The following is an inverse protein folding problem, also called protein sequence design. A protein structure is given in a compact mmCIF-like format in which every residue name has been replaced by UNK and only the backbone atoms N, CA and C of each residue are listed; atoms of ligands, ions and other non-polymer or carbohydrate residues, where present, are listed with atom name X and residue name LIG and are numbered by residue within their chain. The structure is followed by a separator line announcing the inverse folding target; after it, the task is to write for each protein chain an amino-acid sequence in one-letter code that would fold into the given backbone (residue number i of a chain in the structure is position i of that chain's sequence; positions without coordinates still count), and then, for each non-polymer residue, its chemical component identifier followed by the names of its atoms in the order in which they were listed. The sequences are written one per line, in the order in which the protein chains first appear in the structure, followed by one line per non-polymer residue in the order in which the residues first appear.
data_IF_323203814706
#
_entry.id   IF_323203814706
#
_cell.length_a   1.000
_cell.length_b   1.000
_cell.length_c   1.000
_cell.angle_alpha   90.00
_cell.angle_beta   90.00
_cell.angle_gamma   90.00
#
_symmetry.space_group_name_H-M   'P 1'
#
loop_
_entity.id
_entity.type
_entity.pdbx_description
1 polymer ?
#
# COMPACT_ATOMS: atom_id res chain seq x y z
N UNK A 1 -7.44 20.63 3.02
CA UNK A 1 -6.32 19.49 1.75
C UNK A 1 -6.56 18.63 3.02
N UNK A 2 -6.93 17.55 2.99
CA UNK A 2 -6.51 16.57 3.82
C UNK A 2 -4.75 15.39 3.08
N UNK A 3 -4.37 15.29 3.54
CA UNK A 3 -3.10 14.75 3.04
C UNK A 3 -3.01 13.54 3.58
N UNK A 4 -3.73 12.10 2.83
CA UNK A 4 -3.48 10.64 3.17
C UNK A 4 -1.90 9.94 3.17
N UNK A 5 -1.13 9.36 3.96
CA UNK A 5 -0.51 8.26 3.33
C UNK A 5 -0.98 7.00 3.66
N UNK A 6 -0.60 6.23 2.53
CA UNK A 6 -0.62 4.89 2.19
C UNK A 6 0.78 4.10 2.44
N UNK A 7 1.34 2.76 3.04
CA UNK A 7 2.01 2.51 2.65
C UNK A 7 2.24 1.29 2.25
N UNK A 8 3.00 0.89 0.83
CA UNK A 8 3.33 -0.18 0.29
C UNK A 8 4.32 -0.60 0.37
N UNK A 9 4.31 -2.39 0.05
CA UNK A 9 5.80 -2.81 0.02
C UNK A 9 5.83 -3.10 -1.35
N UNK A 10 7.27 -2.87 -1.35
CA UNK A 10 7.50 -3.35 -2.80
C UNK A 10 9.03 -4.29 -2.90
N UNK A 11 9.12 -5.18 -3.56
CA UNK A 11 10.08 -5.62 -3.81
C UNK A 11 11.73 -5.27 -4.34
N UNK A 12 12.52 -5.55 -3.33
CA UNK A 12 13.89 -5.19 -4.60
C UNK A 12 13.80 -5.10 -5.48
N UNK A 13 13.60 -6.21 -6.42
CA UNK A 13 13.43 -6.58 -8.34
C UNK A 13 12.28 -5.80 -8.69
N UNK A 14 10.92 -4.84 -7.79
CA UNK A 14 10.62 -3.38 -8.21
C UNK A 14 9.32 -3.70 -8.27
N UNK A 15 8.83 -5.03 -8.06
CA UNK A 15 7.43 -5.33 -8.39
C UNK A 15 7.00 -5.38 -7.25
N UNK A 16 5.15 -4.67 -7.06
CA UNK A 16 4.23 -4.36 -5.81
C UNK A 16 3.57 -6.30 -5.71
N UNK A 17 3.32 -6.63 -4.32
CA UNK A 17 2.73 -7.33 -4.18
C UNK A 17 1.23 -7.27 -3.07
N UNK A 18 0.23 -8.22 -3.44
CA UNK A 18 -0.95 -8.47 -2.16
C UNK A 18 -1.01 -8.50 -0.77
N UNK A 19 -2.01 -9.08 -0.54
CA UNK A 19 -1.72 -9.29 1.11
C UNK A 19 -1.25 -11.08 1.25
N UNK A 20 -1.07 -11.36 0.19
CA UNK A 20 -0.01 -13.12 0.00
C UNK A 20 0.72 -12.71 -0.50
N UNK A 21 1.25 -12.01 -0.43
CA UNK A 21 3.09 -11.51 -1.24
C UNK A 21 2.92 -12.56 -2.38
N UNK A 22 2.23 -12.20 -3.45
CA UNK A 22 1.65 -12.52 -4.99
C UNK A 22 2.05 -11.00 -5.59
N UNK A 23 2.99 -10.95 -6.56
CA UNK A 23 3.59 -10.27 -7.30
C UNK A 23 2.30 -9.74 -8.25
N UNK A 24 1.75 -8.63 -8.14
CA UNK A 24 0.92 -7.87 -9.02
C UNK A 24 1.38 -6.81 -9.99
N UNK A 25 0.32 -6.53 -10.91
CA UNK A 25 0.89 -5.69 -12.17
C UNK A 25 1.17 -3.98 -11.88
N UNK A 26 0.43 -3.63 -10.61
CA UNK A 26 0.02 -2.51 -10.77
C UNK A 26 0.11 -1.82 -9.23
N UNK A 27 0.14 -0.56 -8.86
CA UNK A 27 -0.46 -0.40 -7.48
C UNK A 27 -1.27 -0.29 -6.91
N UNK A 28 -1.98 0.22 -7.86
CA UNK A 28 -3.50 -0.49 -7.20
C UNK A 28 -4.52 -1.45 -6.52
N UNK A 29 -3.67 -2.40 -7.18
CA UNK A 29 -3.73 -3.61 -6.35
C UNK A 29 -2.85 -4.20 -5.39
N UNK A 30 -2.08 -3.58 -5.26
CA UNK A 30 -0.65 -3.86 -4.33
C UNK A 30 -2.01 -3.88 -2.76
N UNK A 31 -0.95 -4.44 -1.71
CA UNK A 31 -1.83 -4.37 -0.19
C UNK A 31 -1.24 -3.15 -0.07
N UNK A 32 -1.84 -2.50 0.68
CA UNK A 32 -1.57 -1.29 1.21
C UNK A 32 -2.45 -1.19 2.83
N UNK A 33 -1.34 -0.11 3.42
CA UNK A 33 -1.46 -0.14 5.03
C UNK A 33 -1.31 1.34 5.28
N UNK A 34 -2.21 2.18 6.16
CA UNK A 34 -2.32 3.16 7.07
C UNK A 34 -1.78 3.86 7.93
N UNK A 35 -0.71 2.74 8.53
CA UNK A 35 -0.18 3.06 9.13
C UNK A 35 1.60 1.95 8.73
N UNK A 36 2.49 2.46 8.98
CA UNK A 36 3.76 1.82 8.68
C UNK A 36 3.92 0.52 9.80
N UNK A 37 3.72 1.01 11.39
CA UNK A 37 3.72 -0.18 12.42
C UNK A 37 2.56 -1.42 11.45
N UNK A 38 1.72 -1.64 11.06
CA UNK A 38 0.62 -2.28 10.35
C UNK A 38 1.73 -3.20 9.38
N UNK A 39 2.33 -2.27 8.55
CA UNK A 39 2.81 -2.83 7.18
C UNK A 39 3.90 -3.86 8.08
N UNK A 40 4.61 -3.25 8.80
CA UNK A 40 5.83 -3.72 9.56
C UNK A 40 5.79 -5.10 10.22
N UNK A 41 4.46 -5.10 11.01
CA UNK A 41 3.88 -6.21 11.52
C UNK A 41 3.65 -6.96 10.34
N UNK A 42 3.08 -6.77 9.44
CA UNK A 42 2.94 -7.63 8.22
C UNK A 42 3.62 -8.47 7.55
N UNK A 43 4.90 -7.42 7.44
CA UNK A 43 6.01 -8.31 6.55
C UNK A 43 6.75 -9.01 7.66
N UNK A 44 7.08 -8.63 8.95
CA UNK A 44 7.61 -9.91 9.62
C UNK A 44 7.12 -10.83 10.39
N UNK A 45 5.44 -10.66 10.09
CA UNK A 45 4.46 -11.74 10.56
C UNK A 45 4.26 -12.40 9.80
N UNK A 46 3.17 -13.84 10.59
CA UNK A 46 3.27 -15.17 10.04
C UNK A 46 2.49 -15.26 8.95
N UNK A 47 1.90 -13.65 8.14
CA UNK A 47 1.02 -13.93 7.32
C UNK A 47 1.75 -12.99 6.07
N UNK A 48 2.98 -12.56 5.97
CA UNK A 48 3.67 -11.56 5.60
C UNK A 48 4.57 -12.58 4.57
N UNK A 49 5.16 -12.03 3.74
CA UNK A 49 6.56 -12.54 2.93
C UNK A 49 7.58 -13.62 3.59
N UNK A 50 7.92 -14.86 2.80
CA UNK A 50 8.94 -15.95 3.12
C UNK A 50 10.07 -15.40 3.39
N UNK A 51 10.09 -13.80 2.85
CA UNK A 51 11.84 -13.15 3.13
C UNK A 51 11.08 -12.18 2.83
N UNK A 52 11.13 -11.45 4.29
CA UNK A 52 10.75 -9.55 4.54
C UNK A 52 11.95 -8.80 4.00
N UNK A 53 12.93 -9.46 4.19
CA UNK A 53 14.33 -8.58 4.06
C UNK A 53 14.20 -8.14 2.36
N UNK A 54 14.09 -8.44 1.67
CA UNK A 54 13.47 -8.64 -0.05
C UNK A 54 12.71 -7.19 -0.04
N UNK A 55 12.03 -6.73 0.60
CA UNK A 55 10.87 -5.42 0.61
C UNK A 55 11.55 -4.11 0.86
N UNK A 56 10.88 -3.24 0.15
CA UNK A 56 10.92 -2.24 1.15
C UNK A 56 9.62 -1.43 1.41
N UNK A 57 9.22 -0.39 2.39
CA UNK A 57 8.14 -0.10 2.43
C UNK A 57 8.11 1.47 1.22
N UNK A 58 6.92 1.32 0.60
CA UNK A 58 7.01 2.66 0.00
C UNK A 58 5.85 3.48 0.26
N UNK A 59 6.04 5.06 0.72
CA UNK A 59 5.11 5.98 0.95
C UNK A 59 4.42 6.08 -0.02
N UNK A 60 3.14 6.27 -0.24
CA UNK A 60 2.12 6.71 -1.17
C UNK A 60 1.43 7.91 -0.55
N UNK A 61 1.45 8.99 -1.48
CA UNK A 61 0.42 10.12 -1.04
C UNK A 61 -0.30 10.12 -1.54
N UNK A 62 -1.81 9.91 -1.04
CA UNK A 62 -3.05 10.24 -1.48
C UNK A 62 -3.89 11.48 -1.12
N UNK A 63 -4.51 11.98 -2.32
CA UNK A 63 -4.76 13.23 -2.33
C UNK A 63 -6.45 12.90 -2.77
N UNK A 64 -7.31 13.44 -2.16
CA UNK A 64 -8.82 13.29 -2.10
C UNK A 64 -9.14 14.90 -2.63
N UNK A 65 -9.54 14.79 -4.04
CA UNK A 65 -10.59 16.00 -4.69
C UNK A 65 -11.99 15.49 -4.25
N UNK A 66 -12.44 16.52 -3.73
CA UNK A 66 -14.18 16.49 -3.48
C UNK A 66 -14.05 17.12 -4.81
N UNK A 67 -15.05 16.03 -5.57
CA UNK A 67 -15.97 16.64 -6.46
C UNK A 67 -17.11 16.67 -5.85
N UNK A 68 -17.54 17.74 -5.36
CA UNK A 68 -19.00 18.47 -4.76
C UNK A 68 -20.44 18.08 -6.36
N UNK A 69 -20.61 16.99 -6.01
CA UNK A 69 -22.00 16.98 -7.35
C UNK A 69 -23.44 17.31 -6.63
N UNK A 70 -22.83 19.06 -6.55
CA UNK A 70 -24.03 19.66 -6.52
C UNK A 70 -25.68 18.80 -7.22
N UNK A 71 -26.17 18.48 -7.34
CA UNK A 71 -27.33 17.67 -7.84
C UNK A 71 -28.47 18.98 -7.71
N UNK A 72 -28.46 19.85 -8.36
CA UNK A 72 -29.51 20.54 -8.47
C UNK A 72 -30.32 19.60 -9.28
N UNK A 73 -31.80 19.28 -8.67
CA UNK A 73 -33.42 19.28 -8.73
C UNK A 73 -34.30 19.69 -8.29
#
# INVERSE_FOLDING_TARGET
MEIKYRYVPQHKDGHFVDLHSQPVEGFMDAVWFSRIDDLEVWLLGRYGPDDPHNFRTVPVKVTYELESEAHVQ
#
